data_IF_253887747137
#
_entry.id   IF_253887747137
#
_cell.length_a   1.000
_cell.length_b   1.000
_cell.length_c   1.000
_cell.angle_alpha   90.00
_cell.angle_beta   90.00
_cell.angle_gamma   90.00
#
_symmetry.space_group_name_H-M   'P 1'
#
loop_
_entity.id
_entity.type
_entity.pdbx_description
1 polymer ?
#
# COMPACT_ATOMS: atom_id res chain seq x y z
N UNK A 1 -16.27 4.42 -16.60
CA UNK A 1 -14.93 3.68 -17.25
C UNK A 1 -13.67 5.21 -16.83
N UNK A 2 -12.90 4.83 -15.56
CA UNK A 2 -12.18 5.99 -15.68
C UNK A 2 -11.15 5.43 -16.64
N UNK A 3 -10.43 6.81 -17.25
CA UNK A 3 -9.47 6.72 -18.42
C UNK A 3 -8.18 6.98 -17.51
N UNK A 4 -7.64 5.16 -17.80
CA UNK A 4 -6.21 5.57 -16.76
C UNK A 4 -5.66 5.47 -18.13
N UNK A 5 -4.65 5.97 -18.30
CA UNK A 5 -2.92 6.79 -19.10
C UNK A 5 -3.48 6.86 -20.29
N UNK A 6 -3.35 8.21 -20.72
CA UNK A 6 -2.76 8.89 -21.48
C UNK A 6 -1.50 9.53 -21.98
N UNK A 7 -0.67 8.97 -20.59
CA UNK A 7 0.61 9.11 -20.34
C UNK A 7 1.28 7.52 -19.46
N UNK A 8 2.33 7.13 -20.03
CA UNK A 8 3.29 6.22 -19.99
C UNK A 8 3.72 5.80 -18.43
N UNK A 9 2.92 6.35 -17.59
CA UNK A 9 3.35 6.02 -16.06
C UNK A 9 2.13 5.28 -15.54
N UNK A 10 2.90 4.15 -15.06
CA UNK A 10 2.33 3.16 -14.42
C UNK A 10 1.86 3.21 -13.08
N UNK A 11 0.81 3.28 -12.06
CA UNK A 11 0.83 3.37 -10.58
C UNK A 11 1.71 2.37 -9.54
N UNK A 12 2.21 3.14 -8.95
CA UNK A 12 3.21 2.32 -7.88
C UNK A 12 2.51 0.95 -7.28
N UNK A 13 3.15 0.08 -7.25
CA UNK A 13 2.90 -1.43 -6.55
C UNK A 13 2.91 -0.83 -5.09
N UNK A 14 1.86 -1.45 -4.16
CA UNK A 14 1.73 -1.49 -2.92
C UNK A 14 3.01 -1.75 -2.38
N UNK A 15 3.80 -0.94 -1.17
CA UNK A 15 4.84 -1.17 -0.45
C UNK A 15 4.41 -1.73 0.90
N UNK A 16 4.54 -2.85 1.48
CA UNK A 16 3.86 -3.55 2.62
C UNK A 16 4.81 -3.26 3.78
N UNK A 17 6.13 -2.96 3.33
CA UNK A 17 7.14 -2.55 4.62
C UNK A 17 7.40 -1.48 4.56
N UNK A 18 6.69 -0.49 4.11
CA UNK A 18 6.70 0.69 4.38
C UNK A 18 5.22 1.09 3.47
N UNK A 19 4.10 1.84 3.67
CA UNK A 19 2.80 1.69 3.32
C UNK A 19 2.80 3.26 3.43
N UNK A 20 4.01 4.07 4.34
CA UNK A 20 3.85 5.55 4.58
C UNK A 20 4.88 6.23 3.48
N UNK A 21 5.76 5.42 2.98
CA UNK A 21 6.56 5.85 1.78
C UNK A 21 6.02 5.24 0.47
N UNK A 22 4.83 4.12 0.28
CA UNK A 22 4.22 4.12 -0.92
C UNK A 22 3.10 5.36 -1.16
N UNK A 23 2.53 6.16 0.02
CA UNK A 23 2.08 6.61 -0.17
C UNK A 23 2.36 8.30 -0.62
N UNK A 24 3.53 8.22 -0.45
CA UNK A 24 4.29 9.50 -1.38
C UNK A 24 5.19 9.23 -2.30
N UNK A 25 4.96 7.98 -3.02
CA UNK A 25 5.20 7.67 -4.39
C UNK A 25 3.80 7.63 -4.98
N UNK A 26 3.27 7.59 -4.31
CA UNK A 26 1.34 7.76 -4.57
C UNK A 26 0.97 9.30 -5.46
N UNK A 27 1.35 10.31 -4.25
CA UNK A 27 1.25 11.52 -4.05
C UNK A 27 2.18 11.86 -5.85
N UNK A 28 3.47 11.40 -6.22
CA UNK A 28 4.06 12.24 -6.89
C UNK A 28 3.63 11.20 -8.56
N UNK A 29 3.57 10.10 -8.46
CA UNK A 29 1.81 9.67 -9.57
C UNK A 29 0.80 10.55 -9.63
N UNK A 30 0.16 10.71 -9.16
CA UNK A 30 -0.66 12.04 -9.32
C UNK A 30 -0.57 12.93 -9.53
N UNK A 31 0.16 13.47 -9.05
CA UNK A 31 1.56 14.72 -9.70
C UNK A 31 1.41 14.99 -11.41
N UNK A 32 2.14 13.49 -11.47
CA UNK A 32 3.14 13.40 -12.98
C UNK A 32 1.73 13.04 -13.81
N UNK A 33 0.47 12.38 -13.41
CA UNK A 33 -0.79 11.59 -14.27
C UNK A 33 -1.83 13.37 -14.39
N UNK A 34 -1.80 13.85 -13.31
CA UNK A 34 -2.06 15.49 -13.66
C UNK A 34 -3.76 14.67 -13.04
N UNK A 35 -3.76 13.77 -11.80
CA UNK A 35 -4.85 13.48 -11.17
C UNK A 35 -4.78 14.31 -10.31
N UNK A 36 -6.13 15.29 -9.89
CA UNK A 36 -5.88 16.65 -8.57
C UNK A 36 -7.26 15.83 -7.66
N UNK A 37 -8.48 15.25 -8.68
CA UNK A 37 -9.47 15.13 -8.44
C UNK A 37 -9.48 14.04 -6.95
N UNK A 38 -9.91 14.33 -5.50
CA UNK A 38 -9.63 13.70 -4.82
C UNK A 38 -10.38 12.00 -4.76
N UNK A 39 -11.63 12.39 -5.49
CA UNK A 39 -12.86 10.82 -5.24
C UNK A 39 -11.81 9.72 -6.50
N UNK A 40 -11.01 10.52 -7.63
CA UNK A 40 -10.36 9.97 -8.58
C UNK A 40 -9.08 9.52 -7.99
N UNK A 41 -8.14 9.84 -6.80
CA UNK A 41 -6.80 9.38 -5.93
C UNK A 41 -7.46 8.76 -5.23
N UNK A 42 -8.84 8.57 -4.88
CA UNK A 42 -9.29 7.41 -4.00
C UNK A 42 -9.35 6.18 -4.80
N UNK A 43 -10.05 6.22 -5.16
CA UNK A 43 -10.29 5.05 -6.71
C UNK A 43 -9.11 4.51 -6.76
N UNK A 44 -7.97 4.90 -7.51
CA UNK A 44 -6.80 4.81 -7.73
C UNK A 44 -6.13 3.76 -6.39
N UNK A 45 -6.34 4.57 -5.12
CA UNK A 45 -5.75 4.11 -4.42
C UNK A 45 -6.01 2.81 -3.84
N UNK A 46 -7.36 2.91 -3.24
CA UNK A 46 -8.00 1.56 -3.23
C UNK A 46 -8.20 0.42 -4.18
N UNK A 47 -7.21 1.01 -5.77
CA UNK A 47 -7.56 -0.46 -6.43
C UNK A 47 -5.81 -0.80 -6.25
N UNK A 48 -5.34 -0.30 -5.99
CA UNK A 48 -3.87 -0.77 -5.63
C UNK A 48 -3.22 -1.51 -4.08
N UNK A 49 -4.53 -1.67 -3.17
CA UNK A 49 -4.12 -2.02 -1.90
C UNK A 49 -4.80 -3.12 -1.85
N UNK A 50 -3.67 -4.27 -1.29
CA UNK A 50 -3.43 -5.80 -1.20
C UNK A 50 -4.82 -6.18 -0.77
N UNK A 51 -5.36 -7.51 -1.37
CA UNK A 51 -7.20 -7.51 -0.84
C UNK A 51 -7.01 -8.40 0.55
N UNK A 52 -5.77 -8.58 1.28
CA UNK A 52 -5.58 -8.60 2.54
C UNK A 52 -5.49 -7.81 3.67
N UNK A 53 -5.79 -6.46 3.33
CA UNK A 53 -5.25 -5.15 3.87
C UNK A 53 -6.96 -4.05 3.75
N UNK A 54 -7.65 -4.95 2.26
CA UNK A 54 -9.00 -4.28 2.30
C UNK A 54 -10.10 -4.36 3.68
N UNK A 55 -9.57 -5.03 4.29
CA UNK A 55 -10.28 -5.96 5.63
C UNK A 55 -10.79 -4.56 6.36
N UNK A 56 -9.50 -4.15 6.46
CA UNK A 56 -8.92 -3.36 7.84
C UNK A 56 -9.31 -1.99 7.13
N UNK A 57 -9.81 -1.33 5.98
CA UNK A 57 -10.14 -0.12 5.31
C UNK A 57 -11.77 -0.47 4.78
N UNK A 58 -12.39 -1.75 5.12
CA UNK A 58 -13.96 -1.55 5.02
C UNK A 58 -14.29 -0.56 5.03
N UNK A 59 -14.54 0.03 6.33
CA UNK A 59 -15.31 1.67 6.97
C UNK A 59 -15.45 2.48 6.21
N UNK A 60 -14.31 2.75 5.11
CA UNK A 60 -14.30 4.02 4.63
C UNK A 60 -14.12 3.52 3.30
N UNK A 61 -13.46 2.41 2.92
CA UNK A 61 -13.79 1.65 0.96
C UNK A 61 -15.24 1.43 1.16
N UNK A 62 -16.43 1.27 1.74
CA UNK A 62 -17.79 0.66 1.41
C UNK A 62 -18.38 2.08 1.77
N UNK A 63 -18.04 3.13 2.56
CA UNK A 63 -19.04 4.21 2.40
C UNK A 63 -17.66 5.16 2.09
N UNK A 64 -17.00 6.21 1.19
CA UNK A 64 -16.28 6.80 1.00
C UNK A 64 -16.99 8.59 1.97
N UNK A 65 -15.80 9.25 2.23
CA UNK A 65 -16.28 10.29 2.62
C UNK A 65 -16.56 11.12 1.32
N UNK A 66 -17.26 12.34 1.34
CA UNK A 66 -17.74 12.81 0.24
C UNK A 66 -16.93 14.62 0.31
N UNK A 67 -16.44 14.74 1.19
CA UNK A 67 -15.44 15.48 0.92
C UNK A 67 -13.77 15.35 0.41
N UNK A 68 -13.01 14.50 1.31
CA UNK A 68 -11.96 14.25 0.81
C UNK A 68 -11.26 12.61 0.81
N UNK A 69 -12.14 11.58 0.22
CA UNK A 69 -12.02 10.22 -0.25
C UNK A 69 -10.45 9.90 0.35
N UNK A 70 -9.80 10.63 -0.62
CA UNK A 70 -8.06 9.73 -0.76
C UNK A 70 -7.39 10.59 0.39
N UNK A 71 -7.60 11.76 1.18
CA UNK A 71 -6.62 12.13 1.87
C UNK A 71 -7.22 11.28 3.69
N UNK A 72 -8.59 11.11 3.53
CA UNK A 72 -9.26 10.58 4.73
C UNK A 72 -8.33 8.79 4.66
N UNK A 73 -8.71 8.28 3.86
CA UNK A 73 -7.88 6.40 3.23
C UNK A 73 -6.01 7.04 3.91
N UNK A 74 -5.63 7.80 3.35
CA UNK A 74 -3.88 8.23 3.28
C UNK A 74 -4.06 8.29 4.62
N UNK A 75 -4.87 8.94 5.90
CA UNK A 75 -4.56 9.55 7.21
C UNK A 75 -4.85 8.07 7.83
N UNK A 76 -5.85 7.46 7.32
CA UNK A 76 -6.01 6.15 8.37
C UNK A 76 -4.90 5.20 7.89
N UNK A 77 -4.15 4.85 6.19
CA UNK A 77 -3.37 4.09 6.44
C UNK A 77 -1.85 4.49 7.10
N UNK A 78 -1.52 6.18 7.33
CA UNK A 78 -0.71 7.04 8.52
C UNK A 78 -0.86 6.11 9.62
N UNK A 79 -2.39 6.54 10.09
CA UNK A 79 -2.61 6.17 11.58
C UNK A 79 -1.89 4.69 11.68
N UNK A 80 -2.30 3.83 11.06
CA UNK A 80 -2.63 2.61 11.19
C UNK A 80 -1.26 1.76 10.96
N UNK A 81 -0.48 2.44 10.18
CA UNK A 81 0.92 2.17 9.67
C UNK A 81 2.01 3.23 10.22
N UNK A 82 1.79 4.06 10.23
CA UNK A 82 2.69 5.07 10.80
C UNK A 82 2.96 5.62 12.32
N UNK A 83 2.48 4.89 13.30
CA UNK A 83 2.57 5.21 14.30
C UNK A 83 3.91 4.02 14.44
N UNK A 84 4.02 3.48 13.61
CA UNK A 84 5.62 2.23 13.77
C UNK A 84 6.75 2.37 12.42
N UNK A 85 7.13 3.40 13.31
CA UNK A 85 9.01 3.66 11.92
C UNK A 85 9.43 1.92 11.86
N UNK A 86 8.61 1.07 12.66
CA UNK A 86 8.88 -0.85 11.56
C UNK A 86 7.55 -1.19 12.72
N UNK A 87 6.51 -1.08 12.03
CA UNK A 87 5.60 -1.77 12.72
C UNK A 87 6.24 -3.26 13.09
N UNK A 88 6.20 -3.38 14.62
CA UNK A 88 6.57 -4.68 15.50
C UNK A 88 6.58 -5.82 14.58
N UNK A 89 5.70 -6.32 14.04
CA UNK A 89 4.97 -7.36 12.69
C UNK A 89 6.18 -7.24 11.75
N UNK A 90 6.08 -6.29 10.91
CA UNK A 90 7.52 -6.31 9.84
C UNK A 90 9.15 -6.15 10.24
N UNK A 91 9.24 -5.53 11.65
CA UNK A 91 10.54 -5.61 12.04
C UNK A 91 10.82 -7.01 12.71
N UNK A 92 9.75 -7.61 13.03
CA UNK A 92 10.06 -9.43 13.47
C UNK A 92 10.64 -9.80 12.09
N UNK A 93 9.62 -10.14 11.00
CA UNK A 93 9.42 -10.44 9.64
C UNK A 93 10.87 -9.60 9.41
N UNK A 94 11.88 -8.94 9.34
CA UNK A 94 13.03 -8.78 9.02
C UNK A 94 14.11 -9.41 9.82
N UNK A 95 13.88 -9.35 11.09
CA UNK A 95 14.83 -10.14 12.09
C UNK A 95 14.45 -11.32 11.79
N UNK A 96 13.39 -12.50 11.32
CA UNK A 96 13.32 -13.40 11.43
C UNK A 96 13.79 -13.84 9.44
N UNK A 97 13.89 -12.90 8.53
CA UNK A 97 13.96 -13.23 7.35
C UNK A 97 15.50 -13.99 7.06
N UNK A 98 16.28 -13.23 8.10
CA UNK A 98 17.90 -14.37 7.67
C UNK A 98 17.90 -15.93 8.05
N UNK A 99 16.80 -16.11 9.29
CA UNK A 99 16.94 -17.17 9.42
C UNK A 99 16.14 -18.16 8.55
N UNK A 100 14.68 -18.00 8.38
CA UNK A 100 14.00 -18.70 7.25
C UNK A 100 15.20 -18.91 6.10
N UNK A 101 15.65 -18.04 5.42
CA UNK A 101 16.85 -18.16 4.91
C UNK A 101 17.60 -20.06 4.77
N UNK A 102 17.84 -19.49 5.82
CA UNK A 102 18.83 -21.30 6.47
C UNK A 102 17.81 -22.63 7.04
N UNK A 103 16.53 -21.91 6.38
CA UNK A 103 15.74 -23.24 6.60
C UNK A 103 15.57 -23.93 5.28
N UNK A 104 15.56 -23.24 4.41
CA UNK A 104 15.62 -23.62 3.03
C UNK A 104 16.62 -24.35 1.93
N UNK A 105 17.51 -24.90 3.29
CA UNK A 105 18.69 -25.68 2.39
C UNK A 105 18.01 -26.82 2.00
N UNK A 106 18.32 -27.54 0.52
CA UNK A 106 18.00 -28.43 -0.29
C UNK A 106 18.83 -29.40 0.40
N UNK A 107 19.33 -29.93 1.14
CA UNK A 107 20.10 -30.61 1.93
C UNK A 107 19.68 -32.35 2.64
N UNK A 108 18.50 -31.72 2.18
CA UNK A 108 17.43 -33.37 2.76
C UNK A 108 16.67 -33.74 2.00
N UNK A 109 17.28 -34.09 1.05
CA UNK A 109 16.72 -35.23 0.18
C UNK A 109 17.71 -35.96 -0.99
N UNK A 110 18.89 -36.44 -0.33
CA UNK A 110 19.47 -37.67 -0.17
C UNK A 110 19.48 -38.64 0.43
N UNK A 111 18.80 -39.89 0.48
CA UNK A 111 19.25 -41.07 0.93
C UNK A 111 17.66 -42.15 0.50
#
# INVERSE_FOLDING_TARGET
MCAILDNHVAPPRFFEEDPVIWLVQLDLFFSQAAVDDELSRFRIAATLLPGHLLRDFTDILRNPPLDRPYTILSDAIRQRFGKSAFSPRYRLLRLLQPHLLLLQDPSTSKT
#
